data_IF_370143858897
#
_entry.id   IF_370143858897
#
_cell.length_a   1.000
_cell.length_b   1.000
_cell.length_c   1.000
_cell.angle_alpha   90.00
_cell.angle_beta   90.00
_cell.angle_gamma   90.00
#
_symmetry.space_group_name_H-M   'P 1'
#
loop_
_entity.id
_entity.type
_entity.pdbx_description
1 polymer ?
#
# COMPACT_ATOMS: atom_id res chain seq x y z
N UNK A 1 4.28 3.83 8.39
CA UNK A 1 3.51 3.09 8.43
C UNK A 1 4.39 1.95 7.35
N UNK A 2 4.75 0.98 7.75
CA UNK A 2 5.45 0.23 6.42
C UNK A 2 4.53 -1.41 6.45
N UNK A 3 4.53 -1.59 5.37
CA UNK A 3 3.66 -2.48 4.75
C UNK A 3 4.65 -3.66 4.07
N UNK A 4 4.53 -4.83 4.76
CA UNK A 4 5.65 -6.05 3.42
C UNK A 4 6.78 -5.84 4.44
N UNK A 5 7.68 -7.36 3.90
CA UNK A 5 8.62 -7.79 4.77
C UNK A 5 10.17 -7.20 4.51
N UNK A 6 10.63 -6.48 3.44
CA UNK A 6 11.49 -6.03 2.67
C UNK A 6 11.97 -4.33 3.12
N UNK A 7 13.04 -4.12 3.23
CA UNK A 7 13.95 -3.02 3.89
C UNK A 7 13.03 -1.61 2.89
N UNK A 8 12.69 -1.92 1.41
CA UNK A 8 12.16 -0.88 0.61
C UNK A 8 10.68 -2.19 0.00
N UNK A 9 9.62 -1.55 1.17
CA UNK A 9 8.62 -2.28 0.44
C UNK A 9 7.69 -1.96 -0.71
N UNK A 10 7.26 -2.60 -1.26
CA UNK A 10 6.52 -2.52 -2.79
C UNK A 10 5.17 -1.76 -2.55
N UNK A 11 5.05 -2.37 -1.10
CA UNK A 11 3.03 -1.87 -1.06
C UNK A 11 3.57 -0.34 -0.10
N UNK A 12 4.16 -0.03 0.80
CA UNK A 12 3.80 0.88 1.50
C UNK A 12 5.23 0.85 2.21
N UNK A 13 6.35 2.06 2.13
CA UNK A 13 7.39 2.05 2.59
C UNK A 13 7.28 3.25 3.95
N UNK A 14 8.27 2.98 5.31
CA UNK A 14 8.44 4.25 5.65
C UNK A 14 9.08 5.25 5.33
N UNK A 15 10.42 5.07 4.71
CA UNK A 15 10.66 6.24 3.95
C UNK A 15 10.21 7.45 3.10
N UNK A 16 8.65 7.03 3.01
CA UNK A 16 7.89 8.16 2.09
C UNK A 16 7.62 9.28 3.28
N UNK A 17 7.69 10.56 2.57
CA UNK A 17 7.03 11.74 3.77
C UNK A 17 6.30 11.84 4.40
N UNK A 18 5.91 11.79 5.69
CA UNK A 18 5.13 12.18 6.46
C UNK A 18 3.88 12.91 5.42
N UNK A 19 2.51 12.39 5.84
CA UNK A 19 1.60 12.73 5.65
C UNK A 19 0.11 12.52 7.19
N UNK A 20 -0.96 13.28 6.85
CA UNK A 20 -2.04 13.30 7.68
C UNK A 20 -2.95 12.09 7.58
N UNK A 21 -3.18 11.23 8.54
CA UNK A 21 -3.78 10.23 8.12
C UNK A 21 -4.87 9.98 9.34
N UNK A 22 -5.85 9.18 9.23
CA UNK A 22 -6.69 8.52 10.56
C UNK A 22 -6.54 7.10 10.04
N UNK A 23 -6.59 6.38 10.43
CA UNK A 23 -6.76 4.95 10.64
C UNK A 23 -6.46 4.11 12.11
N UNK A 24 -6.60 2.55 12.15
CA UNK A 24 -6.74 1.57 13.09
C UNK A 24 -6.00 0.46 12.61
N UNK A 25 -5.59 -0.15 13.85
CA UNK A 25 -5.26 -1.75 13.77
C UNK A 25 -5.94 -2.58 14.26
N UNK A 26 -6.37 -3.68 14.43
CA UNK A 26 -7.28 -4.33 14.70
C UNK A 26 -7.09 -5.69 15.25
N UNK A 27 -6.23 -6.22 16.07
CA UNK A 27 -6.55 -7.65 16.30
C UNK A 27 -7.61 -8.16 16.30
N UNK A 28 -7.83 -9.21 15.06
CA UNK A 28 -9.63 -9.45 15.22
C UNK A 28 -9.43 -11.24 15.65
N UNK A 29 -8.28 -11.78 16.03
CA UNK A 29 -7.56 -13.20 16.73
C UNK A 29 -6.03 -12.74 16.88
N UNK A 30 -5.70 -13.82 17.85
CA UNK A 30 -4.28 -13.78 18.23
C UNK A 30 -3.01 -14.06 16.73
N UNK A 31 -4.10 -14.79 15.67
CA UNK A 31 -3.45 -15.13 14.70
C UNK A 31 -3.87 -14.31 13.37
N UNK A 32 -4.45 -12.96 13.88
CA UNK A 32 -4.84 -12.38 12.11
C UNK A 32 -5.16 -11.19 12.73
N UNK A 33 -4.63 -10.43 12.14
CA UNK A 33 -4.68 -8.26 12.37
C UNK A 33 -5.33 -8.02 11.15
N UNK A 34 -6.31 -7.19 11.00
CA UNK A 34 -6.68 -6.05 10.25
C UNK A 34 -6.35 -4.92 10.16
N UNK A 35 -5.47 -3.90 9.47
CA UNK A 35 -5.11 -2.35 9.67
C UNK A 35 -5.79 -1.55 8.43
N UNK A 36 -6.43 -0.64 8.75
CA UNK A 36 -6.69 0.35 7.80
C UNK A 36 -6.10 1.39 7.79
N UNK A 37 -5.94 2.49 7.00
CA UNK A 37 -5.92 3.85 7.26
C UNK A 37 -6.75 4.65 6.08
N UNK A 38 -6.61 6.01 6.27
CA UNK A 38 -7.18 6.54 5.10
C UNK A 38 -6.63 8.07 5.56
N UNK A 39 -5.85 9.02 4.19
CA UNK A 39 -5.15 9.97 4.87
C UNK A 39 -5.00 11.02 3.16
N UNK A 40 -4.49 12.27 3.57
CA UNK A 40 -4.60 12.96 2.61
C UNK A 40 -2.63 13.40 2.50
N UNK A 41 -2.62 13.24 1.15
CA UNK A 41 -1.32 13.53 0.69
C UNK A 41 -1.02 14.50 0.12
N UNK A 42 0.00 15.19 0.24
CA UNK A 42 0.70 16.75 -0.40
C UNK A 42 0.86 16.09 -2.05
N UNK A 43 0.40 16.66 -2.77
CA UNK A 43 0.93 16.35 -4.35
C UNK A 43 2.12 17.29 -4.78
N UNK A 44 2.38 18.15 -4.10
CA UNK A 44 3.60 18.73 -4.24
C UNK A 44 3.42 19.80 -6.02
N UNK A 45 2.40 19.59 -6.46
CA UNK A 45 1.68 20.08 -7.90
C UNK A 45 0.73 21.01 -7.64
N UNK A 46 1.01 22.63 -7.92
CA UNK A 46 -0.21 23.69 -7.99
C UNK A 46 -1.33 23.30 -8.72
N UNK A 47 -2.55 23.23 -8.22
CA UNK A 47 -3.77 23.33 -8.90
C UNK A 47 -4.01 24.50 -9.78
N UNK A 48 -3.91 25.03 -10.86
CA UNK A 48 -3.77 25.98 -11.72
C UNK A 48 -4.98 26.08 -11.95
N UNK A 49 -6.54 25.59 -12.10
CA UNK A 49 -7.23 26.12 -11.83
C UNK A 49 -8.10 26.67 -11.04
N UNK A 50 -7.50 26.95 -9.76
CA UNK A 50 -7.63 28.02 -8.85
C UNK A 50 -7.23 29.22 -8.82
N UNK A 51 -5.66 29.47 -9.81
CA UNK A 51 -5.10 30.56 -9.95
C UNK A 51 -5.64 31.38 -10.62
N UNK A 52 -6.78 31.65 -11.18
CA UNK A 52 -7.52 32.18 -12.06
C UNK A 52 -8.42 33.14 -10.85
N UNK A 53 -9.13 32.55 -9.80
CA UNK A 53 -9.40 33.27 -9.62
C UNK A 53 -9.16 34.00 -8.14
N UNK A 54 -7.99 34.09 -7.93
CA UNK A 54 -7.17 35.12 -7.10
C UNK A 54 -6.18 35.86 -7.67
N UNK A 55 -5.91 36.38 -8.84
CA UNK A 55 -5.07 37.30 -9.41
C UNK A 55 -4.87 38.43 -8.89
N UNK A 56 -5.64 38.72 -8.02
CA UNK A 56 -6.20 40.39 -7.79
C UNK A 56 -5.19 39.70 -5.96
N UNK A 57 -5.21 38.93 -5.28
CA UNK A 57 -5.13 38.76 -4.02
C UNK A 57 -3.57 38.07 -3.61
N UNK A 58 -2.30 38.18 -4.62
CA UNK A 58 -0.93 37.53 -4.15
C UNK A 58 -0.77 35.91 -4.18
N UNK A 59 0.22 35.68 -4.38
CA UNK A 59 0.45 34.76 -4.63
C UNK A 59 0.11 33.32 -3.31
N UNK A 60 -1.13 32.86 -3.62
CA UNK A 60 -1.86 32.06 -3.11
C UNK A 60 -1.68 31.09 -4.10
N UNK A 61 -0.69 29.49 -4.11
CA UNK A 61 -1.00 28.29 -4.57
C UNK A 61 -1.73 27.33 -3.68
N UNK A 62 -2.48 27.04 -4.52
CA UNK A 62 -2.99 25.25 -3.83
C UNK A 62 -2.57 24.38 -4.28
N UNK A 63 -1.74 23.43 -3.76
CA UNK A 63 -1.81 22.28 -4.79
C UNK A 63 -2.72 21.28 -4.94
N UNK A 64 -2.67 20.27 -5.71
CA UNK A 64 -3.90 19.02 -5.97
C UNK A 64 -3.95 18.25 -4.94
N UNK A 65 -5.02 18.15 -4.46
CA UNK A 65 -5.45 17.26 -3.49
C UNK A 65 -5.21 16.04 -3.89
N UNK A 66 -4.55 15.12 -3.09
CA UNK A 66 -4.33 13.67 -3.42
C UNK A 66 -5.06 12.88 -1.96
N UNK A 67 -5.99 11.88 -2.39
CA UNK A 67 -5.93 11.40 -1.03
C UNK A 67 -5.32 9.74 -1.49
N UNK A 68 -4.98 9.25 0.08
CA UNK A 68 -4.58 7.61 0.11
C UNK A 68 -5.82 7.04 0.52
N UNK A 69 -6.13 5.77 0.78
CA UNK A 69 -6.32 4.94 1.41
C UNK A 69 -6.34 3.47 1.10
N UNK A 70 -5.93 2.89 2.64
CA UNK A 70 -5.39 1.40 2.24
C UNK A 70 -5.98 0.21 3.54
N UNK A 71 -6.02 -0.56 3.25
CA UNK A 71 -6.26 -2.02 4.31
C UNK A 71 -5.57 -3.40 3.92
N UNK A 72 -5.05 -3.76 4.93
CA UNK A 72 -3.91 -5.08 4.62
C UNK A 72 -4.99 -5.90 5.75
N UNK A 73 -4.83 -7.35 5.68
CA UNK A 73 -5.20 -8.26 6.56
C UNK A 73 -3.40 -9.28 6.54
N UNK A 74 -3.44 -9.29 7.47
CA UNK A 74 -2.63 -10.41 7.72
C UNK A 74 -3.00 -11.27 8.73
N UNK A 75 -2.31 -12.74 8.41
CA UNK A 75 -2.45 -13.82 9.06
C UNK A 75 -1.53 -14.83 9.16
N UNK A 76 -1.47 -15.08 10.60
CA UNK A 76 -0.34 -16.15 11.19
C UNK A 76 -0.50 -17.72 11.00
N UNK A 77 -1.06 -18.38 10.26
CA UNK A 77 -1.61 -19.91 10.39
C UNK A 77 -0.74 -20.76 11.06
N UNK A 78 0.54 -20.35 11.31
CA UNK A 78 1.87 -20.60 12.59
C UNK A 78 2.35 -19.99 12.48
N UNK A 79 3.78 -20.58 13.42
CA UNK A 79 4.85 -19.18 13.85
C UNK A 79 5.58 -19.35 13.18
N UNK A 80 5.88 -20.02 12.40
CA UNK A 80 6.54 -20.02 11.30
C UNK A 80 6.57 -19.15 9.25
N UNK A 81 5.36 -19.34 9.21
CA UNK A 81 4.56 -18.59 8.19
C UNK A 81 3.45 -17.14 8.35
N UNK A 82 3.38 -16.20 7.75
CA UNK A 82 3.02 -14.85 7.40
C UNK A 82 2.12 -15.03 6.14
N UNK A 83 1.40 -14.61 6.15
CA UNK A 83 0.40 -14.16 4.83
C UNK A 83 -0.11 -13.11 5.23
N UNK A 84 0.08 -12.16 3.64
CA UNK A 84 -0.77 -10.88 4.02
C UNK A 84 -1.02 -10.61 2.49
N UNK A 85 -2.42 -10.30 2.90
CA UNK A 85 -3.27 -9.35 1.47
C UNK A 85 -3.40 -7.58 1.68
N UNK A 86 -3.19 -6.85 0.45
CA UNK A 86 -3.53 -5.82 1.05
C UNK A 86 -3.87 -4.86 -0.47
N UNK A 87 -5.02 -4.35 0.12
CA UNK A 87 -5.44 -2.64 -1.25
C UNK A 87 -5.12 -1.84 -0.88
N UNK A 88 -4.37 -0.84 -1.80
CA UNK A 88 -4.21 0.78 -1.81
C UNK A 88 -5.26 1.85 -2.69
N UNK A 89 -5.63 2.38 -2.60
CA UNK A 89 -6.18 3.47 -3.79
C UNK A 89 -5.41 4.86 -3.51
N UNK A 90 -5.24 5.21 -4.65
CA UNK A 90 -5.09 6.97 -4.71
C UNK A 90 -5.96 7.16 -5.79
N UNK A 91 -6.79 8.28 -5.05
CA UNK A 91 -7.74 9.08 -5.81
C UNK A 91 -6.64 10.85 -5.41
N UNK A 92 -7.95 11.74 -6.52
CA UNK A 92 -7.01 12.46 -6.43
C UNK A 92 -8.53 14.22 -6.93
N UNK A 93 -8.52 14.90 -7.04
CA UNK A 93 -9.04 16.61 -7.38
C UNK A 93 -10.75 15.84 -6.85
N UNK A 94 -10.86 15.27 -5.37
CA UNK A 94 -12.34 15.91 -4.68
C UNK A 94 -11.97 15.00 -3.65
N UNK A 95 -12.95 15.49 -3.09
CA UNK A 95 -13.49 15.19 -1.48
C UNK A 95 -13.19 13.92 -0.51
N UNK A 96 -13.24 13.69 -0.07
CA UNK A 96 -13.03 12.04 0.77
C UNK A 96 -13.95 11.37 0.42
N UNK A 97 -13.81 10.18 -0.55
CA UNK A 97 -14.65 9.51 -1.10
C UNK A 97 -15.34 8.34 0.03
N UNK A 98 -16.67 8.71 0.28
CA UNK A 98 -17.22 8.00 1.62
C UNK A 98 -17.40 6.39 1.49
N UNK A 99 -17.52 6.04 0.01
CA UNK A 99 -17.16 4.55 0.15
C UNK A 99 -15.90 3.27 0.52
N UNK A 100 -14.94 4.70 0.53
CA UNK A 100 -13.80 4.28 0.78
C UNK A 100 -13.12 4.38 2.31
N UNK A 101 -14.83 5.03 2.84
CA UNK A 101 -14.66 4.61 4.36
C UNK A 101 -15.39 3.21 4.79
N UNK A 102 -15.77 2.51 3.81
CA UNK A 102 -16.10 1.06 4.50
C UNK A 102 -14.45 0.17 4.59
N UNK A 103 -14.07 -0.10 5.90
CA UNK A 103 -12.77 -0.68 5.60
C UNK A 103 -12.54 -2.25 5.05
N UNK A 104 -13.27 -2.93 5.54
CA UNK A 104 -13.72 -4.05 5.15
C UNK A 104 -14.04 -4.28 3.74
N UNK A 105 -15.01 -3.09 2.72
CA UNK A 105 -15.16 -3.67 1.60
C UNK A 105 -14.06 -3.96 0.30
N UNK A 106 -13.67 -5.09 -0.51
CA UNK A 106 -12.94 -4.74 -1.63
C UNK A 106 -12.80 -3.32 -2.26
N UNK A 107 -11.64 -2.66 -2.20
CA UNK A 107 -11.43 -1.25 -3.23
C UNK A 107 -11.49 -1.60 -4.18
N UNK A 108 -11.63 -2.62 -5.01
CA UNK A 108 -11.16 -2.85 -6.17
C UNK A 108 -12.51 -2.83 -6.54
N UNK A 109 -13.70 -3.62 -6.01
CA UNK A 109 -14.73 -4.05 -6.12
C UNK A 109 -15.53 -2.07 -5.98
N UNK A 110 -15.15 -1.63 -5.34
CA UNK A 110 -16.07 0.07 -5.16
C UNK A 110 -15.20 0.45 -6.42
N UNK A 111 -14.04 0.51 -6.65
CA UNK A 111 -13.39 1.33 -7.87
C UNK A 111 -14.33 1.08 -9.43
N UNK A 112 -14.79 -0.09 -9.21
CA UNK A 112 -15.43 -1.00 -10.51
C UNK A 112 -17.03 -0.08 -10.23
N UNK A 113 -17.42 0.30 -9.34
CA UNK A 113 -18.90 0.75 -8.77
C UNK A 113 -18.33 2.47 -9.35
N UNK A 114 -17.77 3.49 -8.86
CA UNK A 114 -17.62 4.71 -9.13
C UNK A 114 -16.69 4.83 -10.44
N UNK A 115 -16.67 4.11 -11.60
CA UNK A 115 -16.16 4.28 -12.82
C UNK A 115 -14.79 4.05 -12.76
N UNK A 116 -13.81 3.15 -12.29
CA UNK A 116 -12.27 3.19 -12.65
C UNK A 116 -11.68 4.49 -12.80
N UNK A 117 -12.11 5.33 -12.05
CA UNK A 117 -10.94 6.69 -12.32
C UNK A 117 -9.90 7.16 -10.72
N UNK A 118 -9.92 5.66 -10.15
CA UNK A 118 -9.37 5.83 -9.30
C UNK A 118 -7.89 4.66 -9.37
N UNK A 119 -6.39 4.90 -8.81
CA UNK A 119 -5.94 4.11 -9.26
C UNK A 119 -5.76 3.11 -7.34
N UNK A 120 -6.02 1.50 -8.37
CA UNK A 120 -5.93 0.69 -7.19
C UNK A 120 -4.99 -0.23 -7.18
N UNK A 121 -3.99 -0.36 -6.60
CA UNK A 121 -2.88 -1.17 -6.28
C UNK A 121 -3.17 -2.58 -5.36
N UNK A 122 -2.98 -3.71 -5.15
CA UNK A 122 -3.01 -5.14 -4.68
C UNK A 122 -1.65 -5.29 -4.94
N UNK A 123 -1.65 -6.02 -3.15
CA UNK A 123 -0.77 -6.86 -2.88
C UNK A 123 -0.86 -8.46 -2.15
N UNK A 124 -0.07 -9.04 -2.36
CA UNK A 124 0.04 -10.17 -1.68
C UNK A 124 1.92 -10.31 -0.82
N UNK A 125 1.93 -10.66 0.29
CA UNK A 125 3.44 -11.31 0.77
C UNK A 125 3.17 -12.64 1.32
N UNK A 126 4.19 -13.28 1.50
CA UNK A 126 4.62 -14.36 2.35
C UNK A 126 5.86 -14.51 2.98
N UNK A 127 5.80 -14.74 4.18
CA UNK A 127 7.03 -15.09 5.04
C UNK A 127 7.36 -16.71 5.01
N UNK A 128 8.03 -17.13 5.44
CA UNK A 128 8.26 -18.15 5.84
C UNK A 128 10.10 -18.09 6.78
N UNK A 129 10.01 -18.20 7.95
CA UNK A 129 10.71 -17.75 9.26
C UNK A 129 10.91 -19.50 9.80
N UNK A 130 12.53 -19.34 9.58
CA UNK A 130 13.10 -21.11 9.95
C UNK A 130 13.66 -20.22 11.14
N UNK A 131 13.94 -21.00 12.38
CA UNK A 131 14.66 -21.10 13.47
C UNK A 131 14.73 -19.75 14.55
N UNK A 132 13.78 -18.53 14.43
CA UNK A 132 13.62 -17.45 14.56
C UNK A 132 14.98 -16.54 13.89
N UNK A 133 15.78 -17.03 13.05
CA UNK A 133 17.00 -16.67 12.85
C UNK A 133 17.22 -16.17 11.29
N UNK A 134 16.03 -17.04 10.86
CA UNK A 134 16.19 -16.85 9.14
C UNK A 134 14.67 -16.27 8.49
N UNK A 135 14.74 -15.62 8.24
CA UNK A 135 13.36 -15.35 7.16
C UNK A 135 13.76 -15.05 5.65
N UNK A 136 12.56 -15.91 5.26
CA UNK A 136 12.38 -15.97 3.37
C UNK A 136 11.25 -15.15 3.25
N UNK A 137 11.14 -13.94 2.02
CA UNK A 137 10.14 -13.88 2.00
C UNK A 137 9.48 -13.64 0.54
N UNK A 138 8.26 -13.71 -0.67
CA UNK A 138 8.10 -13.21 -1.37
C UNK A 138 7.30 -12.10 -1.57
N UNK A 139 6.88 -10.79 -2.44
CA UNK A 139 6.34 -10.21 -2.38
C UNK A 139 5.33 -10.20 -4.07
N UNK A 140 4.16 -9.79 -4.04
CA UNK A 140 3.37 -9.44 -5.38
C UNK A 140 3.18 -8.54 -5.35
N UNK A 141 3.06 -7.60 -6.10
CA UNK A 141 2.59 -6.51 -6.80
C UNK A 141 1.77 -6.47 -7.82
N UNK A 142 0.22 -6.09 -7.76
CA UNK A 142 -0.38 -5.47 -8.98
C UNK A 142 -1.10 -4.03 -8.75
N UNK A 143 -1.07 -3.79 -10.16
CA UNK A 143 -1.44 -2.40 -10.49
C UNK A 143 -1.90 -2.09 -11.73
N UNK A 144 -3.42 -1.81 -12.16
CA UNK A 144 -4.31 -1.91 -13.21
C UNK A 144 -4.43 -3.59 -13.42
N UNK A 145 -4.79 -4.16 -12.60
CA UNK A 145 -5.17 -5.46 -13.20
C UNK A 145 -6.43 -5.59 -13.65
N UNK A 146 -6.67 -6.51 -14.47
CA UNK A 146 -8.29 -6.67 -15.34
C UNK A 146 -8.04 -8.07 -15.48
N UNK A 147 -8.81 -8.80 -14.73
CA UNK A 147 -8.63 -10.50 -14.42
C UNK A 147 -8.94 -11.26 -15.89
N UNK A 148 -9.67 -11.04 -16.85
CA UNK A 148 -10.08 -11.73 -18.02
C UNK A 148 -9.01 -11.03 -19.33
N UNK A 149 -8.08 -10.03 -18.42
CA UNK A 149 -6.87 -10.20 -20.09
C UNK A 149 -5.74 -10.17 -19.16
N UNK A 150 -5.58 -10.93 -17.90
CA UNK A 150 -4.46 -10.98 -17.36
C UNK A 150 -3.12 -11.25 -17.85
N UNK A 151 -3.29 -12.16 -19.39
CA UNK A 151 -2.39 -12.63 -20.46
C UNK A 151 -1.99 -12.07 -21.70
N UNK A 152 -3.27 -10.98 -21.54
CA UNK A 152 -3.38 -10.60 -22.76
C UNK A 152 -2.49 -9.33 -22.83
N UNK A 153 -1.33 -9.02 -23.84
CA UNK A 153 -0.46 -8.06 -24.26
C UNK A 153 -0.44 -6.87 -24.67
N UNK A 154 -1.89 -6.66 -25.07
CA UNK A 154 -2.23 -5.10 -25.22
C UNK A 154 -3.48 -4.63 -24.45
N UNK A 155 -3.20 -5.26 -22.99
CA UNK A 155 -3.85 -4.37 -21.93
C UNK A 155 -2.64 -4.39 -20.65
N UNK A 156 -3.15 -2.78 -19.92
CA UNK A 156 -2.37 -2.86 -19.18
C UNK A 156 -2.29 -3.01 -17.87
N UNK A 157 -2.09 -4.23 -17.73
CA UNK A 157 -1.78 -5.52 -16.27
C UNK A 157 -0.10 -4.87 -16.05
N UNK A 158 0.04 -4.36 -14.62
CA UNK A 158 1.04 -4.20 -14.03
C UNK A 158 1.61 -4.80 -13.06
N UNK A 159 2.67 -5.85 -12.92
CA UNK A 159 3.04 -6.66 -12.16
C UNK A 159 4.56 -6.26 -11.65
N UNK A 160 4.92 -6.15 -10.00
CA UNK A 160 5.98 -6.34 -9.46
C UNK A 160 6.05 -7.03 -8.79
N UNK A 161 7.62 -7.90 -8.32
CA UNK A 161 7.89 -8.68 -7.35
C UNK A 161 9.11 -8.46 -6.78
N UNK A 162 9.24 -8.70 -5.53
CA UNK A 162 10.00 -8.68 -4.76
C UNK A 162 10.51 -9.82 -4.05
N UNK A 163 11.60 -10.31 -3.66
CA UNK A 163 12.19 -11.47 -2.89
C UNK A 163 13.60 -10.90 -2.08
N UNK A 164 13.39 -11.52 -1.27
CA UNK A 164 14.51 -11.59 -0.40
C UNK A 164 14.61 -12.80 1.09
N UNK A 165 16.32 -12.56 1.92
CA UNK A 165 16.45 -13.60 2.64
C UNK A 165 16.59 -12.59 3.67
N UNK A 166 16.41 -13.07 4.91
CA UNK A 166 17.29 -11.91 5.88
C UNK A 166 17.52 -13.09 6.96
N UNK A 167 19.12 -13.28 7.67
CA UNK A 167 19.57 -14.14 7.93
C UNK A 167 20.55 -13.59 9.35
N UNK A 168 20.06 -13.53 10.39
CA UNK A 168 21.05 -13.11 11.71
C UNK A 168 22.07 -14.05 12.30
N UNK A 169 22.62 -13.41 13.24
CA UNK A 169 24.10 -14.35 13.87
C UNK A 169 24.53 -15.73 13.06
N UNK A 170 24.53 -15.99 11.31
CA UNK A 170 25.73 -16.13 10.68
C UNK A 170 27.15 -16.42 11.25
N UNK A 171 27.64 -15.51 11.53
CA UNK A 171 29.34 -15.40 11.71
C UNK A 171 29.14 -15.71 12.81
N UNK A 172 28.93 -14.50 13.97
CA UNK A 172 29.10 -14.13 15.42
C UNK A 172 27.70 -13.65 15.80
N UNK A 173 27.87 -13.95 17.17
CA UNK A 173 26.41 -12.65 17.86
C UNK A 173 26.39 -11.61 17.37
N UNK A 174 25.19 -11.19 16.74
CA UNK A 174 24.60 -9.49 16.19
C UNK A 174 25.12 -9.33 15.08
N UNK A 175 25.68 -10.75 14.42
CA UNK A 175 25.85 -10.18 12.76
C UNK A 175 24.74 -10.15 11.62
N UNK A 176 24.46 -9.60 10.92
CA UNK A 176 23.11 -9.59 9.84
C UNK A 176 23.57 -10.12 8.48
N UNK A 177 22.77 -10.48 7.63
CA UNK A 177 22.48 -10.60 6.52
C UNK A 177 21.83 -10.44 5.61
N UNK A 178 21.47 -9.36 4.68
CA UNK A 178 20.53 -9.35 3.90
C UNK A 178 20.25 -9.18 2.18
N UNK A 179 19.50 -10.18 1.82
CA UNK A 179 19.35 -10.20 0.39
C UNK A 179 18.22 -9.69 -0.21
N UNK A 180 17.78 -8.50 -0.46
CA UNK A 180 16.65 -7.76 -1.48
C UNK A 180 16.73 -8.08 -3.49
#
# INVERSE_FOLDING_TARGET
QHWGPGINSLTISDKIPSFFHFGFKWELHEDITFEYFHGKLNSGIVDTSYMQFYDEGGDRSFDIVRNIVAHRLEWKPCNQIVLSLSELVTYANRAIELTYLLPFAPFFSIQEHIGEIDNVIMSGDIQYIHRDNMRFYVVLIMDEWSPPYTFDKDNRNWFGWQSGLQWEDILFADSRFRLE
#
